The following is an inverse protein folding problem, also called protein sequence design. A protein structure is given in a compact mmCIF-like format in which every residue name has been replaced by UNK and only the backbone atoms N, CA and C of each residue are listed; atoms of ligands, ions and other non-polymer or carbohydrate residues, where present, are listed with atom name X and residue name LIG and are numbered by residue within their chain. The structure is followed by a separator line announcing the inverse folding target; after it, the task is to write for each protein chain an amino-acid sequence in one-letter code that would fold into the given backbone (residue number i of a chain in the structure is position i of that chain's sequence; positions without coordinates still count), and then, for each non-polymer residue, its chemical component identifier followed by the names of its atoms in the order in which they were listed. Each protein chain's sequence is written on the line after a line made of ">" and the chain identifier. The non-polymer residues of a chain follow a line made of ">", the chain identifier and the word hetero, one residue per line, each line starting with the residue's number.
data_IF_058282516755
#
_entry.id   IF_058282516755
#
_cell.length_a   1.000
_cell.length_b   1.000
_cell.length_c   1.000
_cell.angle_alpha   90.00
_cell.angle_beta   90.00
_cell.angle_gamma   90.00
#
_symmetry.space_group_name_H-M   'P 1'
#
loop_
_entity.id
_entity.type
_entity.pdbx_description
1 polymer ?
#
# COMPACT_ATOMS: atom_id res chain seq x y z
N UNK A 1 3.32 -17.69 -0.71
CA UNK A 1 3.29 -17.01 0.60
C UNK A 1 2.29 -15.55 1.05
N UNK A 2 1.72 -15.67 2.01
CA UNK A 2 1.02 -14.30 2.63
C UNK A 2 1.20 -13.76 3.41
N UNK A 3 1.64 -12.32 3.56
CA UNK A 3 1.89 -11.55 4.45
C UNK A 3 0.27 -10.47 4.80
N UNK A 4 0.43 -10.09 5.92
CA UNK A 4 -0.45 -9.03 6.17
C UNK A 4 0.46 -8.02 6.85
N UNK A 5 -0.91 -6.76 6.25
CA UNK A 5 -0.12 -5.33 6.14
C UNK A 5 -0.92 -4.46 6.60
N UNK A 6 -0.90 -3.35 7.12
CA UNK A 6 -2.11 -2.28 7.51
C UNK A 6 -2.08 -1.62 6.52
N UNK A 7 -2.55 -1.23 6.17
CA UNK A 7 -3.20 -0.50 5.05
C UNK A 7 -4.27 0.88 5.52
N UNK A 8 -4.07 1.96 5.45
CA UNK A 8 -4.88 2.83 6.21
C UNK A 8 -5.56 2.44 7.47
N UNK A 9 -4.84 1.85 8.36
CA UNK A 9 -5.78 1.39 9.47
C UNK A 9 -6.21 -0.35 9.26
N UNK A 10 -6.51 -0.76 8.23
CA UNK A 10 -7.26 -1.99 7.60
C UNK A 10 -6.20 -2.92 7.61
N UNK A 11 -6.43 -3.82 7.94
CA UNK A 11 -5.97 -5.24 8.07
C UNK A 11 -5.55 -5.67 6.75
N UNK A 12 -4.73 -6.03 5.80
CA UNK A 12 -5.25 -6.63 4.68
C UNK A 12 -4.45 -7.88 4.49
N UNK A 13 -4.70 -8.80 3.70
CA UNK A 13 -3.69 -10.30 3.83
C UNK A 13 -3.25 -10.13 2.20
N UNK A 14 -2.42 -10.07 1.65
CA UNK A 14 -1.83 -10.29 0.06
C UNK A 14 -1.14 -12.18 0.12
N UNK A 15 -1.44 -12.15 -0.98
CA UNK A 15 -1.79 -13.92 -0.88
C UNK A 15 -1.57 -13.71 -2.89
N UNK A 16 -0.41 -14.94 -2.96
CA UNK A 16 0.03 -15.90 -4.80
C UNK A 16 1.07 -15.28 -4.92
N UNK A 17 1.97 -14.70 -4.07
CA UNK A 17 3.33 -14.51 -4.86
C UNK A 17 4.27 -15.10 -3.21
N UNK A 18 5.59 -14.89 -4.15
CA UNK A 18 6.55 -15.18 -3.08
C UNK A 18 7.52 -13.79 -2.27
N UNK A 19 7.02 -12.80 -2.98
CA UNK A 19 7.31 -11.36 -2.18
C UNK A 19 6.26 -10.58 -3.17
N UNK A 20 6.45 -9.40 -2.14
CA UNK A 20 5.35 -8.33 -2.57
C UNK A 20 5.98 -7.28 -2.39
N UNK A 21 5.44 -5.86 -3.50
CA UNK A 21 5.75 -4.57 -3.65
C UNK A 21 4.57 -3.77 -2.84
N UNK A 22 4.96 -2.32 -2.93
CA UNK A 22 4.34 -1.42 -2.37
C UNK A 22 2.91 -1.67 -3.41
N UNK A 23 3.19 -1.49 -4.58
CA UNK A 23 1.75 -1.84 -5.42
C UNK A 23 0.53 -3.01 -5.55
N UNK A 24 1.47 -3.71 -5.18
CA UNK A 24 0.61 -5.31 -4.83
C UNK A 24 -0.56 -5.20 -3.74
N UNK A 25 0.10 -3.80 -3.57
CA UNK A 25 -1.36 -4.12 -1.84
C UNK A 25 -2.99 -3.51 -3.36
N UNK A 26 -2.66 -2.75 -4.00
CA UNK A 26 -4.14 -2.70 -4.95
C UNK A 26 -4.46 -3.52 -5.36
N UNK A 27 -4.06 -4.84 -5.46
CA UNK A 27 -4.82 -6.04 -5.76
C UNK A 27 -5.72 -6.45 -4.89
N UNK A 28 -5.50 -6.14 -3.69
CA UNK A 28 -6.44 -6.26 -2.21
C UNK A 28 -7.11 -5.56 -1.13
N UNK A 29 -6.60 -3.93 -1.43
CA UNK A 29 -7.37 -3.06 -1.43
C UNK A 29 -7.78 -2.06 -2.15
N UNK A 30 -9.00 -1.79 -2.18
CA UNK A 30 -9.44 -1.01 -2.83
C UNK A 30 -9.51 0.60 -2.93
N UNK A 31 -8.28 1.24 -4.08
CA UNK A 31 -7.85 1.95 -3.73
C UNK A 31 -7.92 3.21 -5.40
N UNK A 32 -9.02 3.74 -5.72
CA UNK A 32 -8.43 4.51 -7.37
C UNK A 32 -8.11 5.50 -7.02
N UNK A 33 -6.67 4.88 -8.83
CA UNK A 33 -5.74 6.05 -8.34
C UNK A 33 -5.95 6.69 -9.76
N UNK A 34 -7.11 6.48 -10.63
CA UNK A 34 -7.82 7.10 -11.64
C UNK A 34 -8.26 8.50 -11.42
N UNK A 35 -8.36 8.58 -10.18
CA UNK A 35 -9.62 9.87 -9.99
C UNK A 35 -9.27 10.84 -9.31
N UNK A 36 -8.06 11.63 -9.58
CA UNK A 36 -7.54 12.77 -8.16
C UNK A 36 -8.02 13.32 -7.52
N UNK A 37 -8.14 13.31 -6.21
CA UNK A 37 -8.97 13.54 -4.92
C UNK A 37 -8.15 14.28 -4.17
N UNK A 38 -6.82 15.28 -4.65
CA UNK A 38 -5.99 15.83 -4.24
C UNK A 38 -5.15 16.05 -5.15
N UNK A 39 -4.08 16.77 -4.68
CA UNK A 39 -2.89 17.39 -5.46
C UNK A 39 -1.92 16.85 -5.27
N UNK A 40 -2.02 15.58 -4.43
CA UNK A 40 -0.27 14.84 -4.38
C UNK A 40 -1.10 13.50 -3.92
N UNK A 41 -0.56 12.33 -4.45
CA UNK A 41 -0.35 11.33 -3.80
C UNK A 41 0.20 10.69 -2.59
N UNK A 42 -0.21 10.46 -1.54
CA UNK A 42 1.29 10.12 -0.41
C UNK A 42 0.88 8.55 -0.56
N UNK A 43 2.15 8.15 -0.46
CA UNK A 43 2.45 6.83 -0.56
C UNK A 43 3.68 6.21 0.61
N UNK A 44 3.35 5.65 1.56
CA UNK A 44 4.42 5.52 3.24
C UNK A 44 4.28 4.13 3.27
N UNK A 45 5.60 3.60 3.70
CA UNK A 45 5.65 2.60 4.56
C UNK A 45 6.45 2.88 5.93
N UNK A 46 5.94 2.02 6.75
CA UNK A 46 6.48 2.59 8.31
C UNK A 46 6.48 3.95 8.59
N UNK A 47 6.01 5.03 7.76
CA UNK A 47 6.10 6.61 8.39
C UNK A 47 7.02 6.76 7.21
N UNK A 48 7.41 6.18 6.36
CA UNK A 48 8.47 7.28 5.26
C UNK A 48 8.21 6.94 3.80
N UNK A 49 8.01 8.11 2.84
CA UNK A 49 7.34 7.75 1.67
C UNK A 49 8.91 6.53 0.94
N UNK A 50 7.35 6.07 0.23
CA UNK A 50 7.82 4.66 -0.65
C UNK A 50 7.06 4.69 -2.25
N UNK A 51 8.01 4.35 -2.90
CA UNK A 51 8.05 3.95 -4.63
C UNK A 51 7.18 2.77 -4.71
N UNK A 52 6.29 2.76 -5.54
CA UNK A 52 5.42 1.57 -6.23
C UNK A 52 6.09 0.36 -5.74
N UNK A 53 7.47 0.17 -6.38
CA UNK A 53 8.58 -0.57 -6.44
C UNK A 53 9.01 -1.01 -5.18
N UNK A 54 8.87 -0.45 -4.07
CA UNK A 54 9.52 -1.18 -2.82
C UNK A 54 9.10 -2.04 -1.80
N UNK A 55 9.68 -3.19 -2.36
CA UNK A 55 9.39 -4.36 -1.12
C UNK A 55 8.72 -3.93 -0.18
N UNK A 56 7.48 -4.83 0.45
CA UNK A 56 7.20 -4.59 1.49
C UNK A 56 7.18 -5.96 2.42
N UNK A 57 6.90 -6.56 3.71
CA UNK A 57 7.11 -7.55 4.44
C UNK A 57 5.73 -7.45 5.10
N UNK A 58 5.77 -8.54 6.16
CA UNK A 58 4.77 -8.95 6.70
C UNK A 58 4.48 -7.90 8.08
N UNK A 59 3.56 -7.16 8.63
CA UNK A 59 3.51 -6.33 9.33
C UNK A 59 3.38 -4.51 9.24
N UNK A 60 4.09 -4.46 7.72
CA UNK A 60 4.26 -2.94 7.31
C UNK A 60 2.97 -2.33 7.41
N UNK A 61 3.27 -0.89 7.75
CA UNK A 61 1.99 -0.22 8.50
C UNK A 61 2.03 0.66 6.56
N UNK A 62 1.45 0.83 6.04
CA UNK A 62 0.77 1.33 4.44
C UNK A 62 0.01 2.56 4.50
N UNK A 63 0.02 3.73 4.33
CA UNK A 63 -0.31 4.79 4.03
C UNK A 63 -0.66 5.36 2.25
N UNK A 64 -1.92 4.80 1.80
CA UNK A 64 -1.81 5.50 0.32
C UNK A 64 -3.50 6.19 0.55
N UNK A 65 -2.96 7.63 0.42
CA UNK A 65 -4.13 8.80 0.02
C UNK A 65 -4.10 9.61 -0.67
N UNK A 66 -5.02 10.64 -0.90
CA UNK A 66 -5.01 12.05 -1.40
C UNK A 66 -4.68 12.74 -0.48
N UNK A 67 -4.06 14.18 -1.03
CA UNK A 67 -3.67 15.30 0.25
C UNK A 67 -3.91 16.61 -0.39
N UNK A 68 -4.37 17.33 -0.07
CA UNK A 68 -4.17 18.84 -0.80
C UNK A 68 -3.21 19.49 -0.50
#
# INVERSE_FOLDING_TARGET
>A
REITVIVNKTPVTLRGKESYTFVDILDFYPFDLTTMRGKRLVTNVNGTHAEFIQPIDEGAVIDIYWEN
#
